data_IF_457140347490
#
_entry.id   IF_457140347490
#
_cell.length_a   1.000
_cell.length_b   1.000
_cell.length_c   1.000
_cell.angle_alpha   90.00
_cell.angle_beta   90.00
_cell.angle_gamma   90.00
#
_symmetry.space_group_name_H-M   'P 1'
#
loop_
_entity.id
_entity.type
_entity.pdbx_description
1 polymer ?
#
# COMPACT_ATOMS: atom_id res chain seq x y z
N UNK A 1 15.75 26.96 1.94
CA UNK A 1 15.27 26.02 0.37
C UNK A 1 14.41 26.75 -0.15
N UNK A 2 15.29 27.00 -1.45
CA UNK A 2 15.02 27.74 -2.51
C UNK A 2 13.28 27.50 -3.04
N UNK A 3 12.96 28.23 -3.91
CA UNK A 3 11.31 27.76 -4.84
C UNK A 3 11.37 26.68 -5.74
N UNK A 4 13.02 26.23 -6.38
CA UNK A 4 13.17 24.96 -7.30
C UNK A 4 13.45 23.82 -6.44
N UNK A 5 14.13 23.76 -5.84
CA UNK A 5 14.92 22.94 -4.65
C UNK A 5 12.87 22.32 -3.86
N UNK A 6 12.32 23.44 -3.05
CA UNK A 6 11.13 23.06 -2.55
C UNK A 6 10.07 21.83 -3.55
N UNK A 7 10.01 22.69 -4.77
CA UNK A 7 8.73 21.99 -5.64
C UNK A 7 9.38 20.93 -5.74
N UNK A 8 11.45 20.37 -6.38
CA UNK A 8 11.56 18.77 -6.34
C UNK A 8 11.14 17.96 -5.40
N UNK A 9 11.13 18.45 -3.97
CA UNK A 9 11.21 17.82 -3.07
C UNK A 9 9.42 17.63 -2.78
N UNK A 10 8.65 18.46 -3.09
CA UNK A 10 6.97 18.09 -2.98
C UNK A 10 7.05 17.38 -4.33
N UNK A 11 7.46 16.98 -5.18
CA UNK A 11 6.70 16.61 -6.42
C UNK A 11 7.03 15.08 -6.44
N UNK A 12 8.27 14.79 -5.41
CA UNK A 12 9.06 13.44 -4.53
C UNK A 12 8.18 13.17 -3.37
N UNK A 13 7.84 13.84 -2.67
CA UNK A 13 6.91 13.74 -1.56
C UNK A 13 5.95 12.93 -2.21
N UNK A 14 4.92 14.01 -2.79
CA UNK A 14 3.57 13.40 -3.95
C UNK A 14 4.03 12.15 -4.61
N UNK A 15 4.62 11.96 -5.38
CA UNK A 15 5.07 10.48 -5.31
C UNK A 15 4.65 9.46 -4.45
N UNK A 16 5.73 9.38 -3.67
CA UNK A 16 5.54 8.72 -2.19
C UNK A 16 4.33 8.45 -1.23
N UNK A 17 3.45 9.80 -1.40
CA UNK A 17 2.14 9.48 -1.22
C UNK A 17 1.25 8.75 -1.81
N UNK A 18 1.17 9.08 -3.23
CA UNK A 18 0.42 8.72 -4.01
C UNK A 18 1.05 6.96 -3.90
N UNK A 19 2.12 6.28 -3.90
CA UNK A 19 2.58 4.72 -3.71
C UNK A 19 2.18 4.19 -2.73
N UNK A 20 2.08 4.60 -1.49
CA UNK A 20 1.30 4.97 0.18
C UNK A 20 -0.34 4.85 -0.24
N UNK A 21 -0.87 5.30 -0.61
CA UNK A 21 -2.29 5.75 -1.06
C UNK A 21 -2.51 4.00 -1.75
N UNK A 22 -2.11 3.82 -2.67
CA UNK A 22 -2.22 2.71 -4.38
C UNK A 22 -2.29 1.30 -3.45
N UNK A 23 -0.94 1.24 -2.26
CA UNK A 23 -0.61 0.04 -2.06
C UNK A 23 -1.51 -0.05 -0.71
N UNK A 24 -1.96 0.88 -0.25
CA UNK A 24 -2.96 0.37 0.95
C UNK A 24 -4.41 0.11 0.54
N UNK A 25 -5.06 0.79 -0.97
CA UNK A 25 -6.24 0.78 -1.14
C UNK A 25 -6.09 -0.60 -1.86
N UNK A 26 -4.94 -0.98 -2.59
CA UNK A 26 -4.50 -2.47 -3.11
C UNK A 26 -4.89 -3.42 -1.87
N UNK A 27 -4.27 -3.13 -1.16
CA UNK A 27 -4.67 -4.46 -0.01
C UNK A 27 -5.35 -4.26 1.34
N UNK A 28 -6.56 -2.97 1.05
CA UNK A 28 -7.74 -2.70 1.06
C UNK A 28 -9.01 -3.99 0.55
N UNK A 29 -8.45 -3.52 -0.63
CA UNK A 29 -9.54 -3.72 -1.88
C UNK A 29 -9.51 -5.65 -1.80
N UNK A 30 -8.18 -6.43 -0.78
CA UNK A 30 -7.66 -7.48 -0.99
C UNK A 30 -8.34 -8.00 0.92
N UNK A 31 -9.23 -7.23 1.49
CA UNK A 31 -9.56 -8.11 2.79
C UNK A 31 -10.81 -8.32 2.77
N UNK A 32 -11.68 -8.26 2.17
CA UNK A 32 -12.74 -9.22 1.62
C UNK A 32 -12.85 -10.41 2.03
N UNK A 33 -14.21 -10.83 3.12
CA UNK A 33 -13.81 -12.49 3.86
C UNK A 33 -14.70 -13.38 2.41
N UNK A 34 -15.06 -12.95 1.43
CA UNK A 34 -15.82 -13.50 0.12
C UNK A 34 -14.40 -14.25 -0.31
N UNK A 35 -13.00 -13.69 -0.48
CA UNK A 35 -11.85 -14.23 -0.53
C UNK A 35 -10.79 -15.40 0.09
N UNK A 36 -11.56 -15.43 1.32
CA UNK A 36 -11.00 -16.55 1.72
C UNK A 36 -10.63 -17.96 1.58
N UNK A 37 -11.71 -18.47 0.63
CA UNK A 37 -11.78 -20.12 0.12
C UNK A 37 -10.59 -19.47 -1.08
N UNK A 38 -10.25 -18.81 -1.96
CA UNK A 38 -9.24 -18.54 -2.51
C UNK A 38 -7.82 -18.09 -2.08
N UNK A 39 -7.75 -17.60 -0.71
CA UNK A 39 -6.55 -17.16 0.11
C UNK A 39 -6.23 -18.99 0.36
N UNK A 40 -6.89 -19.37 1.14
CA UNK A 40 -6.99 -20.93 1.37
C UNK A 40 -6.32 -21.86 0.17
N UNK A 41 -6.74 -21.70 -1.03
CA UNK A 41 -6.08 -22.50 -2.27
C UNK A 41 -4.79 -22.11 -2.45
N UNK A 42 -4.20 -21.16 -1.88
CA UNK A 42 -2.83 -20.44 -2.32
C UNK A 42 -2.17 -20.06 -1.31
N UNK A 43 -2.45 -20.54 0.02
CA UNK A 43 -2.21 -19.95 1.09
C UNK A 43 -0.84 -18.94 1.28
N UNK A 44 0.26 -19.67 0.76
CA UNK A 44 1.68 -19.12 0.71
C UNK A 44 1.50 -17.89 -0.04
N UNK A 45 1.52 -17.86 -1.15
CA UNK A 45 1.68 -16.92 -2.04
C UNK A 45 0.61 -15.47 -1.63
N UNK A 46 -0.56 -15.78 -0.90
CA UNK A 46 -1.20 -14.86 -0.83
C UNK A 46 -0.84 -14.41 0.81
N UNK A 47 -0.46 -15.39 1.46
CA UNK A 47 0.35 -14.66 2.77
C UNK A 47 1.39 -13.25 2.72
N UNK A 48 2.35 -13.78 1.52
CA UNK A 48 3.69 -13.19 1.39
C UNK A 48 2.67 -12.10 0.85
N UNK A 49 1.96 -12.10 -0.11
CA UNK A 49 0.96 -11.03 -0.61
C UNK A 49 1.00 -10.13 -0.01
N UNK A 50 -0.31 -10.84 0.85
CA UNK A 50 -1.00 -9.49 1.58
C UNK A 50 0.38 -8.68 3.03
N UNK A 51 1.37 -9.41 3.67
CA UNK A 51 2.23 -8.84 4.33
C UNK A 51 2.88 -8.11 3.64
N UNK A 52 3.73 -8.50 2.49
CA UNK A 52 4.24 -7.29 1.17
C UNK A 52 3.25 -6.03 1.18
N UNK A 53 2.43 -5.95 1.09
CA UNK A 53 1.29 -5.01 0.60
C UNK A 53 1.52 -4.39 2.33
N UNK A 54 1.02 -4.66 2.93
CA UNK A 54 1.01 -4.18 4.38
C UNK A 54 2.03 -3.29 5.00
N UNK A 55 3.44 -3.83 4.31
CA UNK A 55 4.64 -3.25 5.01
C UNK A 55 5.12 -2.40 3.92
N UNK A 56 4.88 -2.61 2.62
CA UNK A 56 5.14 -1.25 1.92
C UNK A 56 4.51 -0.15 2.42
N UNK A 57 3.41 -0.47 2.59
CA UNK A 57 2.62 1.29 2.38
C UNK A 57 2.65 1.96 4.13
N UNK A 58 2.53 0.73 5.25
CA UNK A 58 3.24 1.61 5.95
C UNK A 58 4.66 2.14 6.08
N UNK A 59 5.58 0.93 5.88
CA UNK A 59 6.95 2.07 5.43
C UNK A 59 6.69 3.24 4.46
N UNK A 60 5.90 3.67 3.56
CA UNK A 60 5.85 4.52 2.57
C UNK A 60 5.59 5.45 3.49
N UNK A 61 4.26 5.52 4.08
CA UNK A 61 3.30 6.20 5.38
C UNK A 61 4.88 6.63 6.00
N UNK A 62 5.40 6.16 7.04
CA UNK A 62 6.68 6.18 7.77
C UNK A 62 7.25 7.47 7.00
N UNK A 63 8.07 6.48 6.12
CA UNK A 63 9.13 7.80 5.41
C UNK A 63 8.21 9.26 4.76
N UNK A 64 7.05 9.34 4.44
CA UNK A 64 6.43 10.74 4.05
C UNK A 64 6.30 11.84 5.45
N UNK A 65 6.25 11.00 6.50
CA UNK A 65 6.23 11.86 7.63
C UNK A 65 7.66 11.36 8.95
N UNK A 66 8.41 11.30 8.16
CA UNK A 66 9.45 11.29 9.14
C UNK A 66 10.55 12.94 9.27
N UNK A 67 10.62 12.88 11.14
CA UNK A 67 11.49 14.05 11.23
C UNK A 67 12.70 13.11 11.12
N UNK A 68 13.44 13.20 10.48
CA UNK A 68 15.11 13.60 10.79
C UNK A 68 16.06 14.56 10.90
N UNK A 69 16.31 14.46 12.00
CA UNK A 69 17.18 15.20 12.49
C UNK A 69 18.73 14.83 11.89
N UNK A 70 18.90 13.78 11.37
CA UNK A 70 20.19 12.83 10.84
C UNK A 70 20.27 12.62 9.41
N UNK A 71 19.84 13.15 8.67
CA UNK A 71 20.07 13.37 7.12
C UNK A 71 21.22 14.61 7.21
N UNK A 72 22.27 14.23 7.05
CA UNK A 72 23.47 15.25 7.23
C UNK A 72 23.64 16.31 5.86
N UNK A 73 22.63 16.73 5.31
CA UNK A 73 22.17 17.54 4.54
C UNK A 73 20.81 18.19 4.88
N UNK A 74 20.47 17.83 5.73
CA UNK A 74 18.25 18.47 5.51
C UNK A 74 17.71 17.96 4.32
N UNK A 75 18.21 16.86 3.68
CA UNK A 75 17.08 16.24 1.68
C UNK A 75 16.32 15.30 2.17
N UNK A 76 15.89 15.47 4.08
CA UNK A 76 14.74 14.37 3.91
C UNK A 76 13.20 14.79 3.12
N UNK A 77 12.76 14.11 2.35
CA UNK A 77 11.43 14.49 1.55
C UNK A 77 10.55 14.00 2.34
N UNK A 78 10.12 14.86 3.38
CA UNK A 78 9.13 14.41 4.71
C UNK A 78 7.88 15.51 4.11
N UNK A 79 6.82 15.30 4.55
CA UNK A 79 5.67 17.04 5.14
C UNK A 79 6.29 17.57 5.91
N UNK A 80 6.90 16.92 7.09
CA UNK A 80 7.75 17.74 8.08
C UNK A 80 8.41 18.77 7.54
N UNK A 81 9.72 18.45 7.15
CA UNK A 81 10.45 19.40 6.16
C UNK A 81 10.11 19.88 5.34
N UNK A 82 8.84 19.63 4.42
CA UNK A 82 8.27 20.97 4.23
C UNK A 82 7.51 21.98 4.41
N UNK A 83 6.82 21.21 5.69
CA UNK A 83 6.51 22.34 6.72
C UNK A 83 7.42 23.43 6.74
N UNK A 84 9.07 22.89 7.65
CA UNK A 84 9.37 23.76 8.37
C UNK A 84 10.45 24.72 7.29
N UNK A 85 10.11 24.61 5.99
CA UNK A 85 10.46 25.52 5.27
C UNK A 85 9.50 26.27 4.05
N UNK A 86 8.02 25.87 4.18
CA UNK A 86 6.88 26.47 3.62
C UNK A 86 7.26 27.87 3.40
N UNK A 87 6.75 28.76 2.39
CA UNK A 87 7.37 29.60 1.75
C UNK A 87 5.85 31.22 2.42
N UNK A 88 4.93 30.16 2.76
CA UNK A 88 3.27 30.71 3.63
C UNK A 88 3.42 30.44 4.64
N UNK A 89 3.56 30.79 5.46
CA UNK A 89 2.86 31.30 7.11
C UNK A 89 1.96 30.56 7.23
N UNK A 90 1.08 31.25 6.96
CA UNK A 90 -0.59 30.83 7.12
C UNK A 90 -0.96 29.42 6.72
N UNK A 91 -0.52 29.37 5.78
CA UNK A 91 -0.67 27.88 5.13
C UNK A 91 -0.10 26.38 6.16
N UNK A 92 1.69 26.99 6.26
CA UNK A 92 2.70 26.11 7.31
C UNK A 92 1.55 25.76 8.51
N UNK A 93 0.95 26.91 9.34
CA UNK A 93 -0.06 26.68 10.29
C UNK A 93 -1.24 25.78 10.15
N UNK A 94 -1.96 26.13 8.87
CA UNK A 94 -2.85 25.10 8.30
C UNK A 94 -2.71 23.11 8.48
N UNK A 95 -0.99 23.60 7.44
CA UNK A 95 -0.52 22.29 7.59
C UNK A 95 -0.03 21.38 9.46
N UNK A 96 0.25 22.69 10.23
CA UNK A 96 0.58 21.93 11.50
C UNK A 96 -0.44 21.58 12.35
N UNK A 97 -1.83 22.40 12.23
CA UNK A 97 -3.06 21.37 12.68
C UNK A 97 -3.45 20.25 11.58
N UNK A 98 -3.36 19.94 10.66
CA UNK A 98 -3.22 18.82 10.33
C UNK A 98 -2.64 17.89 10.18
N UNK A 99 -1.21 17.94 11.18
CA UNK A 99 0.05 17.17 11.46
C UNK A 99 -0.88 16.61 12.82
N UNK A 100 -1.12 18.04 13.51
CA UNK A 100 -2.26 17.46 15.25
C UNK A 100 -3.25 16.72 14.97
N UNK A 101 -3.99 16.60 14.14
CA UNK A 101 -5.62 16.16 14.06
C UNK A 101 -4.71 14.43 13.56
N UNK A 102 -3.84 14.14 12.81
CA UNK A 102 -3.72 12.83 13.08
C UNK A 102 -1.97 12.36 13.43
N UNK A 103 -2.10 13.20 14.29
CA UNK A 103 -1.02 12.99 15.23
C UNK A 103 -0.34 11.68 15.64
N UNK A 104 -1.75 10.87 16.16
CA UNK A 104 -2.70 9.61 16.80
C UNK A 104 -1.90 8.26 15.85
N UNK A 105 -2.31 8.67 14.45
CA UNK A 105 -1.51 7.56 13.49
C UNK A 105 0.12 7.65 13.06
N UNK A 106 0.38 9.08 13.08
CA UNK A 106 1.32 9.30 12.14
C UNK A 106 2.55 8.66 13.27
N UNK A 107 2.76 9.02 14.59
CA UNK A 107 3.49 8.75 15.71
C UNK A 107 3.75 7.25 15.78
N UNK A 108 2.53 6.43 15.55
CA UNK A 108 2.56 4.99 15.76
C UNK A 108 3.51 4.31 14.87
N UNK A 109 2.85 5.20 13.48
CA UNK A 109 3.55 5.02 11.94
C UNK A 109 5.10 4.65 12.22
N UNK A 110 5.38 5.88 12.40
CA UNK A 110 6.57 6.12 12.49
C UNK A 110 7.56 5.52 13.15
N UNK A 111 6.82 5.22 14.71
CA UNK A 111 7.75 4.09 15.60
C UNK A 111 7.59 2.99 15.30
N UNK A 112 6.65 2.18 14.48
CA UNK A 112 6.35 0.66 13.90
C UNK A 112 7.42 0.48 12.75
N UNK A 113 7.46 1.76 11.79
CA UNK A 113 8.68 1.64 11.02
C UNK A 113 10.08 1.35 11.41
N UNK A 114 10.40 2.39 12.57
CA UNK A 114 11.64 2.13 12.97
C UNK A 114 11.52 0.75 14.01
N UNK A 115 10.90 -0.01 14.39
CA UNK A 115 11.13 -1.37 15.14
C UNK A 115 10.96 -2.21 13.68
N UNK A 116 10.44 -2.12 12.90
CA UNK A 116 10.44 -2.78 11.55
C UNK A 116 11.46 -2.67 11.19
N UNK A 117 11.82 -1.47 10.66
CA UNK A 117 13.28 -1.24 9.83
C UNK A 117 14.08 -1.73 10.35
N UNK A 118 14.42 -1.72 12.05
CA UNK A 118 15.61 -1.74 13.23
C UNK A 118 16.02 -3.53 13.11
N UNK A 119 15.22 -4.39 11.53
CA UNK A 119 15.41 -5.20 11.64
C UNK A 119 17.14 -5.40 11.58
N UNK A 120 17.41 -6.07 12.26
CA UNK A 120 18.87 -6.61 13.41
C UNK A 120 18.63 -7.14 14.70
N UNK A 121 17.26 -7.01 15.35
CA UNK A 121 17.58 -7.01 16.69
C UNK A 121 16.55 -8.44 16.84
N UNK A 122 17.08 -9.69 16.92
CA UNK A 122 16.68 -11.08 16.90
C UNK A 122 15.34 -10.90 17.85
N UNK A 123 15.25 -10.19 19.22
CA UNK A 123 14.32 -10.28 20.21
C UNK A 123 12.98 -10.00 19.68
N UNK A 124 12.61 -8.73 18.57
CA UNK A 124 11.40 -8.41 17.81
C UNK A 124 11.34 -8.73 17.23
N UNK A 125 11.80 -9.38 16.38
CA UNK A 125 11.42 -10.65 15.11
C UNK A 125 11.14 -11.48 15.55
N UNK A 126 11.32 -11.36 16.38
CA UNK A 126 10.83 -12.98 16.98
C UNK A 126 8.91 -13.35 17.85
N UNK A 127 8.91 -11.75 17.62
CA UNK A 127 7.24 -11.95 18.41
C UNK A 127 6.13 -9.98 17.63
N UNK A 128 5.88 -10.58 16.41
CA UNK A 128 5.35 -9.11 15.86
C UNK A 128 3.80 -8.66 16.53
N UNK A 129 3.60 -9.59 17.11
CA UNK A 129 1.94 -9.35 17.80
C UNK A 129 2.60 -8.55 19.33
N UNK A 130 3.59 -8.59 19.67
CA UNK A 130 3.75 -7.63 20.96
C UNK A 130 3.85 -6.43 20.69
N UNK A 131 4.44 -6.12 19.60
CA UNK A 131 4.76 -5.13 18.94
C UNK A 131 3.60 -3.93 18.34
N UNK A 132 2.53 -4.79 17.84
CA UNK A 132 1.89 -4.23 17.31
C UNK A 132 0.76 -4.56 18.44
N UNK A 133 0.70 -4.80 19.37
CA UNK A 133 0.08 -4.49 20.56
C UNK A 133 0.37 -3.42 21.72
N UNK A 134 1.62 -2.93 21.63
CA UNK A 134 2.51 -1.68 22.15
C UNK A 134 2.58 -0.51 20.76
N UNK A 135 2.13 -0.76 19.97
CA UNK A 135 2.15 0.57 18.97
C UNK A 135 1.21 -0.22 17.72
N UNK A 136 -0.50 -0.19 18.21
CA UNK A 136 -1.95 -0.39 17.94
C UNK A 136 -1.99 0.41 16.30
N UNK A 137 -1.86 -0.20 15.41
CA UNK A 137 -2.22 1.24 14.19
C UNK A 137 -3.86 0.29 13.74
N UNK A 138 -4.78 1.65 14.11
CA UNK A 138 -6.15 1.96 13.41
C UNK A 138 -6.33 1.65 12.21
N UNK A 139 -6.22 1.22 11.37
CA UNK A 139 -6.63 0.94 10.00
C UNK A 139 -7.80 2.15 9.57
N UNK A 140 -9.03 2.57 10.75
CA UNK A 140 -9.85 3.14 10.20
C UNK A 140 -8.77 4.79 10.13
N UNK A 141 -8.01 4.97 10.74
CA UNK A 141 -7.35 6.07 11.55
C UNK A 141 -6.70 6.48 10.45
N UNK A 142 -5.84 5.15 10.12
CA UNK A 142 -5.19 5.10 8.62
C UNK A 142 -5.57 6.10 7.35
N UNK A 143 -6.56 5.34 7.31
CA UNK A 143 -7.73 5.65 6.30
C UNK A 143 -8.16 7.17 6.39
N UNK A 144 -8.86 7.00 7.61
CA UNK A 144 -8.57 9.02 7.51
C UNK A 144 -7.58 9.86 7.39
N UNK A 145 -6.48 9.57 7.71
CA UNK A 145 -5.33 10.07 7.00
C UNK A 145 -5.26 10.29 5.78
N UNK A 146 -5.34 8.91 4.83
CA UNK A 146 -5.36 9.14 3.67
C UNK A 146 -6.26 9.69 2.70
N UNK A 147 -7.65 9.64 3.48
CA UNK A 147 -8.47 10.38 2.66
C UNK A 147 -8.16 12.30 2.70
N UNK A 148 -7.70 12.35 3.66
CA UNK A 148 -7.37 14.01 3.94
C UNK A 148 -6.03 14.25 3.00
N UNK A 149 -5.70 13.48 2.71
CA UNK A 149 -4.24 13.87 1.43
C UNK A 149 -4.22 14.83 0.36
N UNK A 150 -5.23 14.89 0.15
CA UNK A 150 -5.73 15.93 -1.18
C UNK A 150 -5.57 17.29 -0.35
N UNK A 151 -6.01 17.62 0.93
CA UNK A 151 -6.32 18.61 1.42
C UNK A 151 -4.95 18.84 2.23
N UNK A 152 -4.18 17.89 2.64
CA UNK A 152 -2.41 17.93 2.97
C UNK A 152 -1.51 18.49 1.15
N UNK A 153 -2.30 17.91 0.73
CA UNK A 153 -1.05 18.25 -0.98
C UNK A 153 -1.65 19.79 -1.60
N UNK A 154 -2.82 19.99 -1.32
CA UNK A 154 -3.26 21.55 -1.69
C UNK A 154 -2.05 22.36 -0.96
N UNK A 155 -2.31 21.90 0.19
CA UNK A 155 -1.79 23.06 1.80
C UNK A 155 -0.11 23.11 1.06
N UNK A 156 0.09 21.82 0.58
CA UNK A 156 1.85 21.55 0.53
C UNK A 156 2.38 22.17 -0.78
N UNK A 157 1.25 22.73 -1.66
CA UNK A 157 1.93 22.96 -3.03
C UNK A 157 1.91 24.21 -2.82
N UNK A 158 3.38 24.79 -3.80
CA UNK A 158 3.66 26.28 -3.40
C UNK A 158 2.88 26.73 -4.37
N UNK A 159 2.04 26.29 -5.46
CA UNK A 159 1.79 26.75 -6.45
C UNK A 159 0.06 26.38 -6.67
N UNK A 160 -0.67 27.75 -6.04
CA UNK A 160 -2.13 27.57 -6.67
C UNK A 160 -2.71 27.48 -7.43
N UNK A 161 -3.53 26.39 -7.50
CA UNK A 161 -4.59 25.81 -8.71
C UNK A 161 -4.30 25.13 -10.34
N UNK A 162 -2.63 24.56 -9.51
CA UNK A 162 -2.17 22.94 -10.44
C UNK A 162 -2.68 22.30 -9.66
N UNK A 163 -3.50 21.32 -10.60
CA UNK A 163 -4.20 20.30 -10.25
C UNK A 163 -3.77 19.02 -9.47
N UNK A 164 -3.15 18.80 -8.76
CA UNK A 164 -2.58 17.59 -7.71
C UNK A 164 -3.71 16.82 -7.38
N UNK A 165 -4.27 15.81 -8.14
CA UNK A 165 -5.49 15.39 -7.64
C UNK A 165 -5.50 13.39 -7.41
N UNK A 166 -5.87 13.20 -6.31
CA UNK A 166 -5.56 11.90 -5.97
C UNK A 166 -7.14 10.47 -5.89
N UNK A 167 -8.13 11.37 -6.45
CA UNK A 167 -9.57 10.99 -6.80
C UNK A 167 -9.09 9.40 -7.17
N UNK A 168 -8.36 9.04 -8.52
CA UNK A 168 -8.26 8.08 -8.83
C UNK A 168 -7.63 7.09 -7.86
N UNK A 169 -6.52 7.63 -7.70
CA UNK A 169 -5.32 6.79 -6.25
C UNK A 169 -6.38 6.45 -4.58
N UNK A 170 -7.21 6.44 -4.68
CA UNK A 170 -8.33 6.06 -3.67
C UNK A 170 -9.44 4.98 -4.26
N UNK A 171 -10.03 5.15 -5.17
CA UNK A 171 -10.89 4.36 -5.86
C UNK A 171 -10.98 3.33 -6.67
N UNK A 172 -9.46 3.81 -7.25
CA UNK A 172 -9.15 2.50 -9.05
C UNK A 172 -8.13 1.88 -8.15
N UNK A 173 -7.74 1.84 -7.14
CA UNK A 173 -6.88 0.49 -6.82
C UNK A 173 -7.52 -0.43 -6.25
N UNK A 174 -8.84 0.41 -5.26
CA UNK A 174 -9.65 -0.82 -4.44
C UNK A 174 -10.65 -1.85 -6.22
N UNK A 175 -11.07 -1.14 -6.58
CA UNK A 175 -11.45 -1.43 -7.73
C UNK A 175 -10.88 -2.52 -8.92
N UNK A 176 -9.42 -2.27 -8.61
CA UNK A 176 -8.62 -3.09 -9.68
C UNK A 176 -8.04 -4.29 -8.97
N UNK A 177 -7.77 -4.14 -7.69
CA UNK A 177 -7.87 -5.78 -6.82
C UNK A 177 -9.16 -6.35 -6.69
N UNK A 178 -9.79 -5.93 -7.21
CA UNK A 178 -11.58 -6.58 -6.48
C UNK A 178 -11.88 -7.05 -7.92
N UNK A 179 -11.01 -6.32 -8.82
CA UNK A 179 -11.35 -7.28 -10.61
C UNK A 179 -10.46 -8.18 -10.79
N UNK A 180 -9.20 -8.43 -10.36
CA UNK A 180 -8.62 -9.68 -10.35
C UNK A 180 -8.80 -10.78 -9.50
N UNK A 181 -9.37 -10.40 -8.47
CA UNK A 181 -9.76 -11.63 -7.59
C UNK A 181 -11.14 -11.74 -8.37
N UNK A 182 -12.00 -11.19 -8.72
CA UNK A 182 -13.21 -12.12 -9.62
C UNK A 182 -12.55 -12.77 -10.27
N UNK A 183 -11.47 -12.65 -11.26
CA UNK A 183 -11.32 -13.26 -12.69
C UNK A 183 -10.66 -14.80 -11.80
N UNK A 184 -9.86 -14.54 -10.56
CA UNK A 184 -9.35 -15.69 -10.41
C UNK A 184 -10.48 -16.23 -9.28
N UNK A 185 -11.41 -15.95 -8.99
CA UNK A 185 -12.35 -16.72 -8.65
C UNK A 185 -13.20 -17.23 -9.29
N UNK A 186 -13.39 -16.99 -10.51
CA UNK A 186 -13.76 -17.01 -11.77
C UNK A 186 -12.82 -18.99 -12.49
N UNK A 187 -11.56 -18.61 -12.47
CA UNK A 187 -10.50 -19.49 -12.80
C UNK A 187 -10.69 -20.50 -12.06
N UNK A 188 -10.80 -20.45 -10.58
CA UNK A 188 -10.95 -21.38 -9.53
C UNK A 188 -12.06 -22.30 -9.60
N UNK A 189 -13.44 -21.69 -10.24
CA UNK A 189 -14.70 -22.42 -10.10
C UNK A 189 -14.07 -23.06 -11.63
N UNK A 190 -13.88 -22.62 -12.83
CA UNK A 190 -13.80 -23.58 -13.93
C UNK A 190 -12.86 -24.70 -13.64
N UNK A 191 -11.84 -24.46 -12.98
CA UNK A 191 -10.74 -25.64 -12.59
C UNK A 191 -11.52 -26.36 -11.54
N UNK A 192 -12.19 -26.04 -10.86
CA UNK A 192 -13.36 -26.93 -10.06
C UNK A 192 -14.42 -27.91 -10.65
N UNK A 193 -15.09 -27.26 -12.04
CA UNK A 193 -15.63 -28.02 -12.67
C UNK A 193 -15.18 -29.27 -13.70
N UNK A 194 -14.10 -28.04 -14.03
CA UNK A 194 -12.75 -29.32 -14.53
C UNK A 194 -12.77 -31.13 -14.02
N UNK A 195 -12.00 -30.61 -13.07
CA UNK A 195 -12.14 -31.55 -11.80
C UNK A 195 -13.38 -32.29 -11.50
N UNK A 196 -14.35 -31.84 -11.54
CA UNK A 196 -15.45 -32.72 -11.29
C UNK A 196 -15.75 -33.65 -12.29
N UNK A 197 -15.43 -32.84 -13.63
CA UNK A 197 -16.10 -33.63 -14.70
C UNK A 197 -15.10 -34.67 -14.97
N UNK A 198 -14.02 -34.50 -14.52
CA UNK A 198 -12.48 -35.82 -14.09
C UNK A 198 -13.08 -36.83 -13.51
N UNK A 199 -13.43 -36.50 -12.19
CA UNK A 199 -13.56 -37.25 -11.57
C UNK A 199 -15.13 -38.33 -12.00
N UNK A 200 -16.34 -37.57 -12.52
CA UNK A 200 -17.67 -37.97 -13.14
C UNK A 200 -17.07 -39.28 -14.83
N UNK A 201 -15.89 -38.92 -14.97
CA UNK A 201 -15.30 -39.52 -16.33
C UNK A 201 -15.91 -39.00 -17.41
N UNK A 202 -16.77 -37.55 -17.63
CA UNK A 202 -16.74 -36.48 -18.98
C UNK A 202 -15.37 -36.39 -19.31
N UNK A 203 -14.42 -36.50 -19.05
CA UNK A 203 -13.27 -35.86 -19.38
C UNK A 203 -12.00 -37.00 -18.83
N UNK A 204 -11.15 -37.02 -19.62
CA UNK A 204 -10.14 -37.49 -19.45
C UNK A 204 -8.98 -37.17 -18.87
N UNK A 205 -8.30 -35.42 -19.35
CA UNK A 205 -7.81 -34.77 -18.62
C UNK A 205 -7.63 -34.56 -17.71
N UNK A 206 -6.71 -34.96 -16.50
CA UNK A 206 -6.50 -34.09 -15.20
C UNK A 206 -6.76 -33.01 -14.79
N UNK A 207 -5.56 -32.39 -15.95
CA UNK A 207 -4.70 -31.03 -15.83
C UNK A 207 -6.13 -29.65 -16.25
N UNK A 208 -5.58 -28.82 -15.42
CA UNK A 208 -6.54 -27.59 -15.71
C UNK A 208 -5.51 -25.80 -15.81
N UNK A 209 -5.03 -25.78 -16.97
CA UNK A 209 -5.82 -25.57 -17.94
C UNK A 209 -5.39 -27.04 -18.88
N UNK A 210 -6.26 -27.45 -20.11
CA UNK A 210 -5.68 -28.43 -20.08
C UNK A 210 -4.98 -28.43 -20.96
N UNK A 211 -3.47 -29.51 -21.02
CA UNK A 211 -2.39 -29.66 -21.44
C UNK A 211 -2.60 -30.17 -22.95
N UNK A 212 -2.63 -28.59 -23.75
CA UNK A 212 -2.99 -28.92 -25.61
C UNK A 212 -1.52 -30.22 -25.88
N UNK A 213 -2.12 -31.08 -26.07
CA UNK A 213 -1.08 -32.22 -26.86
C UNK A 213 -0.57 -31.44 -27.58
N UNK A 214 0.86 -31.23 -27.82
CA UNK A 214 1.12 -30.46 -29.03
C UNK A 214 2.06 -31.56 -29.84
N UNK A 215 0.91 -33.06 -30.14
CA UNK A 215 1.34 -33.79 -31.24
C UNK A 215 1.47 -33.08 -32.69
N UNK A 216 2.44 -32.22 -33.06
CA UNK A 216 3.38 -31.89 -33.92
C UNK A 216 3.64 -33.52 -34.36
N UNK A 217 2.79 -33.57 -35.07
CA UNK A 217 3.18 -35.05 -36.05
C UNK A 217 4.17 -34.39 -36.78
N UNK A 218 5.53 -35.45 -36.55
CA UNK A 218 6.68 -35.09 -36.54
C UNK A 218 6.74 -36.14 -38.17
N UNK A 219 6.36 -35.25 -39.44
CA UNK A 219 6.50 -36.06 -40.85
C UNK A 219 7.77 -36.95 -40.64
N UNK A 220 7.17 -38.29 -41.15
CA UNK A 220 7.50 -39.79 -41.18
C UNK A 220 8.74 -39.09 -42.45
#
# INVERSE_FOLDING_TARGET
MDKAEYKDRFDKLYSNLLGACATFYVWKGLQEKSYETTYSRAIYFWSATLLALQNEWLLSLAKCFEESSFSKNNKVISVYALIKHHPDFARAKKLDDFLNKHKKVIGPISRLRDNQLAHLNAKHLKNPAKLLKKFPIDYGEVEDLLNDFPNLISLLNPEPGIGYGLDNYIKVPVYEAKHVMTQIQYFNQLEKEHLDRFVTGEIDDPNFPPIKNNTRHLPS
#
